data_IF_871532824691
#
_entry.id   IF_871532824691
#
_cell.length_a   1.000
_cell.length_b   1.000
_cell.length_c   1.000
_cell.angle_alpha   90.00
_cell.angle_beta   90.00
_cell.angle_gamma   90.00
#
_symmetry.space_group_name_H-M   'P 1'
#
loop_
_entity.id
_entity.type
_entity.pdbx_description
1 polymer ?
#
# COMPACT_ATOMS: atom_id res chain seq x y z
N UNK A 1 0.56 -1.08 5.84
CA UNK A 1 1.17 -2.14 4.76
C UNK A 1 1.53 -1.16 3.57
N UNK A 2 1.90 -1.76 2.13
CA UNK A 2 2.05 -0.82 1.01
C UNK A 2 0.70 -1.26 -0.59
N UNK A 3 0.12 -0.70 -0.98
CA UNK A 3 -0.50 -0.97 -1.92
C UNK A 3 0.51 -1.05 -3.28
N UNK A 4 1.64 -1.09 -3.41
CA UNK A 4 2.89 -1.21 -4.31
C UNK A 4 2.52 -3.16 -4.10
N UNK A 5 2.91 -3.71 -5.73
CA UNK A 5 2.62 -4.83 -5.80
C UNK A 5 3.97 -5.65 -6.59
N UNK A 6 5.46 -5.15 -6.50
CA UNK A 6 6.41 -5.78 -6.49
C UNK A 6 7.34 -5.12 -5.71
N UNK A 7 8.98 -5.20 -5.81
CA UNK A 7 9.81 -4.67 -5.01
C UNK A 7 10.17 -2.91 -5.24
N UNK A 8 10.07 -2.83 -6.91
CA UNK A 8 10.02 -1.48 -6.86
C UNK A 8 8.84 -0.54 -6.01
N UNK A 9 7.76 -1.18 -6.61
CA UNK A 9 6.34 -0.20 -6.12
C UNK A 9 6.10 -0.33 -4.78
N UNK A 10 6.61 -1.80 -3.87
CA UNK A 10 6.58 -1.72 -2.36
C UNK A 10 7.74 -0.84 -1.79
N UNK A 11 8.83 -0.67 -2.49
CA UNK A 11 9.39 -0.04 -1.40
C UNK A 11 10.20 1.34 -1.85
N UNK A 12 9.29 1.33 -3.03
CA UNK A 12 10.06 2.63 -3.40
C UNK A 12 11.33 2.45 -4.83
N UNK A 13 11.55 4.04 -5.54
CA UNK A 13 12.72 3.46 -6.72
C UNK A 13 12.83 5.41 -6.95
N UNK A 14 13.68 5.70 -7.71
CA UNK A 14 14.49 6.50 -8.06
C UNK A 14 13.83 6.52 -9.55
N UNK A 15 13.51 7.82 -9.97
CA UNK A 15 12.46 8.44 -11.35
C UNK A 15 12.75 9.05 -11.58
N UNK A 16 13.41 9.22 -12.85
CA UNK A 16 13.76 10.65 -13.79
C UNK A 16 12.49 11.25 -14.45
N UNK A 17 12.07 12.86 -13.81
CA UNK A 17 11.37 13.47 -14.70
C UNK A 17 12.29 14.43 -15.86
N UNK A 18 11.43 14.23 -17.00
CA UNK A 18 12.25 14.58 -18.36
C UNK A 18 11.50 16.12 -18.25
N UNK A 19 12.35 17.18 -18.70
CA UNK A 19 11.87 18.54 -18.74
C UNK A 19 12.73 19.00 -20.33
N UNK A 20 12.29 18.56 -21.42
CA UNK A 20 13.29 18.65 -22.35
C UNK A 20 13.72 19.87 -22.60
N UNK A 21 12.50 21.44 -22.20
CA UNK A 21 12.99 22.85 -22.54
C UNK A 21 14.05 23.90 -21.34
N UNK A 22 15.10 22.46 -20.86
CA UNK A 22 15.52 22.79 -19.53
C UNK A 22 17.12 22.49 -20.00
N UNK A 23 17.38 21.99 -21.39
CA UNK A 23 18.72 21.46 -22.12
C UNK A 23 19.18 20.24 -21.08
N UNK A 24 20.26 20.65 -20.75
CA UNK A 24 21.48 20.33 -19.77
C UNK A 24 20.78 19.55 -18.69
N UNK A 25 19.87 20.63 -17.97
CA UNK A 25 19.03 20.44 -16.85
C UNK A 25 18.13 19.84 -16.89
N UNK A 26 17.75 19.11 -18.10
CA UNK A 26 16.21 18.49 -18.21
C UNK A 26 15.69 17.41 -17.67
N UNK A 27 16.94 16.25 -16.89
CA UNK A 27 16.78 15.48 -16.03
C UNK A 27 16.94 15.73 -14.07
N UNK A 28 15.52 15.56 -14.00
CA UNK A 28 15.61 15.69 -12.57
C UNK A 28 14.93 14.17 -11.54
N UNK A 29 15.44 13.83 -10.29
CA UNK A 29 15.27 12.79 -9.62
C UNK A 29 14.66 12.90 -9.00
N UNK A 30 13.31 12.12 -9.00
CA UNK A 30 12.47 12.13 -8.42
C UNK A 30 12.31 10.90 -7.50
N UNK A 31 11.71 10.20 -6.03
CA UNK A 31 11.11 9.62 -5.57
C UNK A 31 10.09 9.38 -5.59
N UNK A 32 9.19 8.12 -6.08
CA UNK A 32 8.33 7.35 -6.27
C UNK A 32 8.37 6.10 -5.09
N UNK A 33 7.01 6.21 -4.20
CA UNK A 33 6.27 5.77 -3.15
C UNK A 33 5.41 5.29 -3.52
N UNK A 34 4.64 4.38 -3.84
CA UNK A 34 3.04 3.71 -3.64
C UNK A 34 2.66 3.99 -2.41
N UNK A 35 1.59 4.71 -2.03
CA UNK A 35 1.26 4.68 -1.13
C UNK A 35 1.15 3.72 0.11
N UNK A 36 1.27 4.11 1.46
CA UNK A 36 0.97 3.14 2.45
C UNK A 36 -1.08 2.83 2.64
N UNK A 37 -1.09 1.84 2.71
CA UNK A 37 -2.48 1.12 2.70
C UNK A 37 -2.70 1.39 4.24
N UNK A 38 -3.56 2.16 4.55
CA UNK A 38 -4.22 2.68 5.53
C UNK A 38 -5.14 1.12 6.46
N UNK A 39 -5.67 0.19 5.89
CA UNK A 39 -6.25 -0.62 6.11
C UNK A 39 -5.90 -1.65 7.19
N UNK A 40 -4.00 -1.03 7.53
CA UNK A 40 -3.84 -2.65 7.88
C UNK A 40 -2.56 -2.06 8.68
N UNK A 41 -1.69 -1.08 9.76
CA UNK A 41 -0.39 -0.59 10.21
C UNK A 41 -0.18 -1.26 11.60
N UNK A 42 1.00 -1.11 11.72
CA UNK A 42 1.31 -0.98 13.33
C UNK A 42 1.99 0.22 13.41
N UNK A 43 1.52 0.89 14.71
CA UNK A 43 2.08 2.83 15.09
C UNK A 43 2.60 2.02 16.41
N UNK A 44 3.36 2.58 16.78
CA UNK A 44 4.29 2.56 17.94
C UNK A 44 4.05 3.84 19.09
N UNK A 45 4.00 3.79 19.72
CA UNK A 45 3.77 5.39 20.55
C UNK A 45 4.84 6.28 20.83
N UNK A 46 4.97 6.54 19.68
CA UNK A 46 6.16 7.61 20.07
C UNK A 46 5.82 9.61 19.92
N UNK A 47 6.33 10.35 20.42
CA UNK A 47 5.87 11.59 20.36
C UNK A 47 4.90 12.38 18.56
N UNK A 48 6.01 11.42 17.82
CA UNK A 48 5.87 11.66 15.89
C UNK A 48 4.72 11.13 15.41
N UNK A 49 4.78 9.92 16.03
CA UNK A 49 3.44 8.68 15.72
C UNK A 49 2.18 9.47 16.13
N UNK A 50 2.03 9.90 17.58
CA UNK A 50 0.80 10.73 17.97
C UNK A 50 0.59 12.07 17.84
N UNK A 51 1.43 12.68 17.00
CA UNK A 51 1.32 13.95 16.42
C UNK A 51 0.90 13.04 14.81
N UNK A 52 1.17 12.40 14.05
CA UNK A 52 0.34 12.03 12.99
C UNK A 52 -1.26 11.78 13.34
N UNK A 53 -1.17 11.22 14.27
CA UNK A 53 -2.35 10.15 14.23
C UNK A 53 -3.72 11.70 14.67
N UNK A 54 -2.79 12.49 15.09
CA UNK A 54 -3.63 14.26 15.92
C UNK A 54 -3.89 14.48 14.35
N UNK A 55 -2.74 15.10 13.61
CA UNK A 55 -3.20 16.01 12.72
C UNK A 55 -4.14 15.21 11.10
N UNK A 56 -4.03 13.27 11.32
CA UNK A 56 -4.91 12.79 10.61
C UNK A 56 -6.28 13.17 10.78
N UNK A 57 -6.83 13.10 12.48
CA UNK A 57 -7.59 12.80 12.71
C UNK A 57 -8.48 14.57 12.77
N UNK A 58 -7.68 15.65 12.89
CA UNK A 58 -8.04 16.82 12.80
C UNK A 58 -8.13 17.12 11.35
N UNK A 59 -7.82 16.51 10.52
CA UNK A 59 -7.99 16.72 8.80
C UNK A 59 -9.33 15.74 8.33
N UNK A 60 -9.56 15.10 9.06
CA UNK A 60 -10.78 14.06 8.83
C UNK A 60 -11.82 14.68 9.32
N UNK A 61 -11.54 15.25 10.20
CA UNK A 61 -12.72 15.77 11.18
C UNK A 61 -13.72 17.14 10.37
N UNK A 62 -12.76 17.61 9.60
CA UNK A 62 -13.18 19.05 9.02
C UNK A 62 -12.93 19.43 7.80
N UNK A 63 -12.39 18.26 6.63
CA UNK A 63 -12.28 18.01 5.27
C UNK A 63 -13.22 16.68 4.98
N UNK A 64 -13.62 17.24 4.05
CA UNK A 64 -14.20 15.44 3.23
C UNK A 64 -13.12 14.70 2.04
N UNK A 65 -12.17 14.31 2.92
CA UNK A 65 -11.06 13.62 2.64
C UNK A 65 -10.69 11.90 3.15
N UNK A 66 -10.36 11.16 2.09
CA UNK A 66 -10.11 10.10 1.92
C UNK A 66 -8.83 10.02 3.24
N UNK A 67 -9.03 9.04 4.16
CA UNK A 67 -8.13 8.59 5.03
C UNK A 67 -6.93 8.35 4.87
N UNK A 68 -7.06 7.27 3.87
CA UNK A 68 -5.20 6.76 3.51
C UNK A 68 -4.91 7.95 2.72
N UNK A 69 -5.31 9.22 1.80
CA UNK A 69 -4.82 9.82 1.35
C UNK A 69 -4.00 11.01 2.30
N UNK A 70 -5.22 11.43 3.38
CA UNK A 70 -5.23 12.32 4.33
C UNK A 70 -3.35 11.73 5.09
N UNK A 71 -3.28 10.27 5.67
CA UNK A 71 -2.13 9.96 6.40
C UNK A 71 -1.17 9.57 6.14
N UNK A 72 -1.25 9.30 4.75
CA UNK A 72 0.15 9.07 3.35
C UNK A 72 0.63 10.73 3.26
N UNK A 73 0.07 11.58 3.21
CA UNK A 73 -0.05 13.81 2.97
C UNK A 73 0.54 13.88 4.30
N UNK A 74 0.20 13.69 5.58
CA UNK A 74 0.63 13.87 6.49
C UNK A 74 1.82 13.00 7.21
N UNK A 75 1.86 11.88 6.38
CA UNK A 75 3.21 11.14 6.55
C UNK A 75 4.60 11.51 5.64
N UNK A 76 3.96 12.25 4.55
CA UNK A 76 5.56 12.32 3.29
C UNK A 76 5.33 13.31 2.83
N UNK A 77 5.17 14.58 3.23
CA UNK A 77 4.87 15.63 2.95
C UNK A 77 6.08 16.51 3.52
N UNK A 78 6.97 16.98 3.01
CA UNK A 78 7.96 17.65 3.04
C UNK A 78 7.93 18.81 4.23
N UNK A 79 8.37 19.71 5.21
CA UNK A 79 8.29 20.35 5.80
C UNK A 79 8.37 21.70 4.65
N UNK A 80 7.56 22.76 4.49
CA UNK A 80 7.65 24.13 4.02
C UNK A 80 7.27 25.15 4.72
N UNK A 81 7.06 26.68 3.88
CA UNK A 81 6.53 27.93 4.59
C UNK A 81 5.36 27.61 4.62
N UNK A 82 4.84 27.83 6.29
CA UNK A 82 3.87 27.54 7.23
C UNK A 82 3.19 25.77 7.08
N UNK A 83 4.42 25.16 7.41
CA UNK A 83 3.92 23.52 7.36
C UNK A 83 5.24 22.79 7.90
N UNK A 84 5.44 22.33 9.29
CA UNK A 84 6.37 21.69 9.61
C UNK A 84 5.58 20.07 9.28
N UNK A 85 6.60 19.85 8.59
CA UNK A 85 6.79 17.99 8.38
C UNK A 85 7.19 17.16 9.51
N UNK A 86 6.40 16.00 9.57
CA UNK A 86 6.42 15.37 10.02
C UNK A 86 7.60 14.51 10.91
N UNK A 87 8.40 14.13 11.92
CA UNK A 87 9.15 13.63 11.83
C UNK A 87 9.23 12.39 12.34
N UNK A 88 8.09 11.47 11.92
CA UNK A 88 7.88 9.88 11.97
C UNK A 88 8.83 9.26 11.51
N UNK A 89 9.98 7.69 11.93
CA UNK A 89 10.38 7.08 11.21
C UNK A 89 9.17 5.78 10.76
N UNK A 90 9.39 5.23 9.27
CA UNK A 90 8.28 4.63 8.72
C UNK A 90 9.23 3.20 8.22
N UNK A 91 8.99 2.05 8.19
CA UNK A 91 9.10 0.62 7.60
C UNK A 91 7.63 0.27 6.68
N UNK A 92 8.09 -0.24 5.41
CA UNK A 92 7.66 -0.79 4.74
C UNK A 92 7.43 -2.43 5.02
N UNK A 93 6.53 -2.81 5.55
CA UNK A 93 6.15 -4.38 5.97
C UNK A 93 6.52 -5.72 4.25
N UNK A 94 7.24 -6.59 4.46
CA UNK A 94 7.13 -7.48 3.12
C UNK A 94 5.83 -7.72 2.76
N UNK A 95 5.61 -7.15 1.26
CA UNK A 95 4.58 -7.24 0.43
C UNK A 95 3.95 -8.55 0.19
N UNK A 96 5.06 -9.50 0.25
CA UNK A 96 3.66 -11.37 0.71
C UNK A 96 3.96 -11.68 1.65
N UNK A 97 4.59 -11.33 3.01
CA UNK A 97 3.33 -11.41 3.79
C UNK A 97 2.23 -10.58 4.61
N UNK A 98 2.40 -9.28 4.21
CA UNK A 98 1.55 -8.16 4.53
C UNK A 98 0.78 -7.97 2.85
N UNK A 99 0.08 -9.24 2.28
CA UNK A 99 -0.56 -8.19 1.01
C UNK A 99 -1.55 -8.02 0.75
N UNK A 100 -1.81 -7.09 -0.27
CA UNK A 100 -2.93 -6.67 -0.75
C UNK A 100 -3.08 -7.94 -1.83
N UNK A 101 -4.95 -6.96 -2.59
CA UNK A 101 -5.84 -8.55 -3.06
C UNK A 101 -4.58 -8.29 -4.46
N UNK A 102 -3.74 -7.23 -5.01
CA UNK A 102 -3.83 -7.32 -6.29
C UNK A 102 -2.83 -8.04 -6.39
N UNK A 103 -1.39 -8.60 -5.53
CA UNK A 103 -0.76 -9.35 -5.52
C UNK A 103 -0.72 -10.25 -5.24
N UNK A 104 -1.88 -11.05 -4.21
CA UNK A 104 -2.23 -12.52 -4.25
C UNK A 104 -2.73 -12.86 -5.81
N UNK A 105 -3.66 -12.32 -6.24
CA UNK A 105 -4.50 -12.56 -7.71
C UNK A 105 -3.73 -12.42 -8.80
N UNK A 106 -2.66 -11.55 -8.81
CA UNK A 106 -1.93 -11.08 -10.36
C UNK A 106 -0.79 -12.07 -9.71
N UNK A 107 0.12 -12.78 -8.57
CA UNK A 107 1.16 -12.89 -8.90
C UNK A 107 1.26 -14.31 -7.59
N UNK A 108 0.70 -13.91 -6.51
CA UNK A 108 0.92 -14.88 -5.40
C UNK A 108 0.76 -16.30 -5.85
N UNK A 109 -0.93 -16.61 -6.21
CA UNK A 109 -1.55 -17.65 -6.69
C UNK A 109 -1.07 -18.21 -7.93
N UNK A 110 -0.21 -17.50 -8.89
CA UNK A 110 -0.18 -18.67 -9.95
C UNK A 110 1.54 -18.93 -10.31
N UNK A 111 2.37 -18.62 -8.88
CA UNK A 111 3.59 -18.88 -8.97
C UNK A 111 3.15 -20.43 -7.74
N UNK A 112 4.09 -21.15 -8.87
CA UNK A 112 4.46 -22.62 -7.87
C UNK A 112 5.07 -22.96 -6.25
N UNK A 113 5.88 -21.66 -6.49
CA UNK A 113 6.83 -21.19 -5.19
C UNK A 113 6.34 -20.59 -4.34
N UNK A 114 6.06 -19.13 -4.94
CA UNK A 114 4.65 -18.15 -4.09
C UNK A 114 3.47 -19.00 -3.46
N UNK A 115 2.75 -19.51 -3.83
CA UNK A 115 1.37 -19.84 -3.28
C UNK A 115 1.81 -20.94 -2.39
N UNK A 116 2.60 -21.59 -1.89
CA UNK A 116 2.88 -21.97 -0.82
C UNK A 116 2.94 -20.92 0.40
N UNK A 117 3.38 -19.67 0.30
CA UNK A 117 3.35 -18.55 0.85
C UNK A 117 2.39 -18.81 2.02
N UNK A 118 2.67 -18.65 3.51
CA UNK A 118 1.66 -18.69 4.47
C UNK A 118 1.08 -16.81 5.15
N UNK A 119 0.49 -15.89 4.06
CA UNK A 119 0.36 -14.33 4.77
C UNK A 119 0.30 -14.47 5.87
N UNK A 120 0.64 -13.55 6.70
CA UNK A 120 0.24 -12.59 7.58
C UNK A 120 -0.86 -11.80 7.87
N UNK A 121 -1.35 -11.27 6.60
CA UNK A 121 -2.68 -10.89 6.21
C UNK A 121 -2.66 -11.13 4.87
N UNK A 122 -4.06 -10.50 4.31
CA UNK A 122 -4.30 -10.35 3.04
C UNK A 122 -5.84 -8.99 3.32
N UNK A 123 -5.43 -7.96 2.48
CA UNK A 123 -6.47 -7.30 2.59
C UNK A 123 -6.56 -6.67 0.84
N UNK A 124 -7.83 -7.57 1.50
CA UNK A 124 -9.19 -7.56 -0.32
C UNK A 124 -9.36 -5.60 -0.21
N UNK A 125 -8.88 -5.40 -0.76
CA UNK A 125 -8.72 -3.51 -1.59
C UNK A 125 -8.94 -3.39 -2.54
N UNK A 126 -8.47 -4.27 -3.96
CA UNK A 126 -8.34 -3.87 -5.14
C UNK A 126 -9.86 -4.58 -5.89
N UNK A 127 -10.65 -5.28 -5.47
CA UNK A 127 -11.64 -5.79 -6.09
C UNK A 127 -13.26 -5.51 -5.14
N UNK A 128 -13.90 -5.18 -6.29
CA UNK A 128 -15.42 -4.85 -5.47
C UNK A 128 -16.07 -6.23 -5.03
N UNK A 129 -15.96 -7.46 -5.47
CA UNK A 129 -16.54 -8.64 -4.83
C UNK A 129 -15.50 -9.33 -3.31
N UNK A 130 -15.50 -8.43 -2.66
CA UNK A 130 -14.82 -8.44 -1.60
C UNK A 130 -15.03 -9.58 -0.61
N UNK A 131 -16.18 -10.03 -0.54
CA UNK A 131 -16.83 -10.95 0.33
C UNK A 131 -16.66 -12.44 -0.35
N UNK A 132 -16.83 -12.73 -1.80
CA UNK A 132 -16.60 -13.88 -1.94
C UNK A 132 -15.24 -13.95 -2.14
N UNK A 133 -14.53 -13.02 -2.30
CA UNK A 133 -13.07 -13.84 -2.63
C UNK A 133 -12.34 -13.67 -1.20
N UNK A 134 -12.80 -12.89 0.39
CA UNK A 134 -12.51 -13.06 1.11
C UNK A 134 -13.00 -14.51 1.66
N UNK A 135 -13.90 -15.31 1.46
CA UNK A 135 -14.25 -16.46 1.53
C UNK A 135 -12.97 -17.39 0.92
N UNK A 136 -13.24 -17.08 -0.27
CA UNK A 136 -11.86 -18.21 -0.98
C UNK A 136 -10.89 -18.11 -0.53
N UNK A 137 -10.30 -16.97 0.37
CA UNK A 137 -8.92 -17.13 0.61
C UNK A 137 -8.97 -17.38 1.96
N UNK A 138 -9.87 -17.71 3.17
CA UNK A 138 -10.44 -18.75 4.35
C UNK A 138 -9.84 -20.00 3.67
N UNK A 139 -10.44 -20.46 2.21
CA UNK A 139 -10.86 -21.67 2.04
C UNK A 139 -9.61 -22.32 1.48
N UNK A 140 -8.73 -21.51 0.70
CA UNK A 140 -7.17 -21.91 0.66
C UNK A 140 -6.52 -21.67 1.93
N UNK A 141 -6.19 -21.00 2.38
CA UNK A 141 -5.44 -21.13 3.67
C UNK A 141 -5.77 -21.06 5.34
N UNK A 142 -7.11 -21.49 5.03
CA UNK A 142 -7.48 -22.22 6.29
C UNK A 142 -8.28 -23.73 6.21
N UNK A 143 -8.61 -23.53 5.36
CA UNK A 143 -9.46 -24.91 5.03
C UNK A 143 -8.59 -25.58 4.06
N UNK A 144 -7.64 -25.66 3.33
CA UNK A 144 -6.94 -26.13 2.77
C UNK A 144 -7.09 -26.21 0.84
N UNK A 145 -8.19 -25.94 0.76
CA UNK A 145 -8.86 -25.95 -0.86
C UNK A 145 -8.12 -25.30 -1.73
N UNK A 146 -7.41 -25.84 -2.65
CA UNK A 146 -6.45 -25.27 -3.14
C UNK A 146 -6.77 -24.96 -4.53
N UNK A 147 -8.09 -25.06 -4.84
CA UNK A 147 -8.65 -24.20 -6.03
C UNK A 147 -9.77 -23.35 -5.52
N UNK A 148 -9.82 -22.84 -4.50
CA UNK A 148 -10.92 -21.87 -3.97
C UNK A 148 -10.59 -20.68 -4.87
N UNK A 149 -9.04 -20.28 -4.96
CA UNK A 149 -9.05 -19.21 -5.45
C UNK A 149 -8.84 -18.74 -7.09
N UNK A 150 -9.10 -19.68 -7.78
CA UNK A 150 -8.92 -20.39 -9.43
C UNK A 150 -10.42 -19.77 -10.26
N UNK A 151 -11.63 -19.46 -9.54
CA UNK A 151 -12.86 -18.82 -10.09
C UNK A 151 -12.70 -17.61 -10.42
N UNK A 152 -11.95 -16.69 -9.67
CA UNK A 152 -11.57 -15.43 -9.87
C UNK A 152 -10.70 -14.97 -10.41
N UNK A 153 -11.01 -13.85 -11.42
CA UNK A 153 -10.33 -12.74 -12.19
C UNK A 153 -8.96 -11.79 -11.44
N UNK A 154 -8.03 -12.03 -12.44
CA UNK A 154 -6.99 -11.24 -12.05
C UNK A 154 -7.42 -9.90 -11.04
N UNK A 155 -8.24 -9.11 -12.13
CA UNK A 155 -8.59 -7.89 -11.93
C UNK A 155 -10.38 -7.79 -11.33
N UNK A 156 -10.71 -6.74 -12.23
CA UNK A 156 -12.27 -6.65 -11.69
C UNK A 156 -13.31 -6.47 -12.78
N UNK A 157 -12.94 -6.55 -14.12
CA UNK A 157 -13.16 -6.22 -15.23
C UNK A 157 -13.92 -7.13 -15.89
N UNK A 158 -15.45 -7.23 -15.14
CA UNK A 158 -16.72 -7.59 -15.41
C UNK A 158 -17.96 -6.14 -15.33
#
# INVERSE_FOLDING_TARGET
>A
MTDGHNNMTAYGFDDVFDEPIMGWARYAHTIRLWVYNSGFFYIRPTIPSIELLDRVAGRLARENAWDQAVFNEELFFPSYPGYEGLHASRRTMDYYLFMNSKVLFKTVRKDSQFSKLKPVIIHVNYHPDKFPRMKAVVDYYVNGKQDALDPFPDGSDR
#
